data_IF_894658207572
#
_entry.id   IF_894658207572
#
_cell.length_a   1.000
_cell.length_b   1.000
_cell.length_c   1.000
_cell.angle_alpha   90.00
_cell.angle_beta   90.00
_cell.angle_gamma   90.00
#
_symmetry.space_group_name_H-M   'P 1'
#
loop_
_entity.id
_entity.type
_entity.pdbx_description
1 polymer ?
#
# COMPACT_ATOMS: atom_id res chain seq x y z
N UNK A 1 3.14 -3.78 15.73
CA UNK A 1 2.45 -5.31 15.18
C UNK A 1 2.75 -4.95 13.84
N UNK A 2 3.17 -6.11 12.95
CA UNK A 2 3.28 -6.14 11.49
C UNK A 2 1.43 -6.38 11.39
N UNK A 3 1.41 -4.97 10.25
CA UNK A 3 -0.25 -5.26 9.88
C UNK A 3 -0.06 -6.13 8.75
N UNK A 4 0.92 -5.65 7.53
CA UNK A 4 1.25 -6.62 6.45
C UNK A 4 2.66 -6.45 5.83
N UNK A 5 3.09 -7.52 5.04
CA UNK A 5 4.27 -7.94 4.20
C UNK A 5 3.95 -8.66 2.65
N UNK A 6 4.68 -7.42 2.17
CA UNK A 6 4.01 -7.87 0.91
C UNK A 6 5.52 -8.01 -0.29
N UNK A 7 6.20 -9.20 -0.20
CA UNK A 7 7.29 -9.49 -0.90
C UNK A 7 6.76 -9.90 -2.71
N UNK A 8 7.98 -8.52 -2.99
CA UNK A 8 7.79 -8.47 -5.12
C UNK A 8 9.43 -9.84 -5.28
N UNK A 9 8.87 -10.67 -5.95
CA UNK A 9 9.78 -11.03 -6.82
C UNK A 9 10.14 -11.18 -8.30
N UNK A 10 11.33 -10.68 -8.87
CA UNK A 10 11.80 -10.75 -10.10
C UNK A 10 11.49 -11.81 -11.13
N UNK A 11 11.96 -11.73 -12.56
CA UNK A 11 11.82 -12.61 -13.07
C UNK A 11 12.06 -14.13 -12.59
N UNK A 12 13.62 -14.11 -11.97
CA UNK A 12 13.80 -15.45 -11.75
C UNK A 12 13.27 -16.02 -10.53
N UNK A 13 12.11 -15.37 -9.56
CA UNK A 13 11.55 -15.68 -8.40
C UNK A 13 12.27 -15.51 -7.25
N UNK A 14 13.09 -14.57 -7.37
CA UNK A 14 14.23 -14.07 -6.17
C UNK A 14 13.54 -12.78 -5.99
N UNK A 15 13.54 -12.63 -4.28
CA UNK A 15 13.25 -11.56 -3.71
C UNK A 15 13.67 -10.14 -4.05
N UNK A 16 13.44 -9.10 -4.98
CA UNK A 16 13.57 -7.63 -5.23
C UNK A 16 13.45 -6.65 -4.46
N UNK A 17 12.28 -6.72 -3.67
CA UNK A 17 11.59 -5.72 -2.83
C UNK A 17 10.59 -5.99 -1.49
N UNK A 18 10.00 -5.57 -0.54
CA UNK A 18 9.40 -6.24 0.28
C UNK A 18 8.66 -4.87 0.93
N UNK A 19 7.92 -4.38 1.04
CA UNK A 19 6.93 -3.87 1.47
C UNK A 19 5.96 -3.89 2.58
N UNK A 20 6.25 -3.18 3.62
CA UNK A 20 5.81 -3.32 5.29
C UNK A 20 5.15 -2.60 5.64
N UNK A 21 3.97 -2.84 6.26
CA UNK A 21 3.53 -1.56 7.09
C UNK A 21 3.59 -2.50 8.95
N UNK A 22 3.80 -1.67 9.36
CA UNK A 22 3.59 -1.74 11.19
C UNK A 22 2.99 -0.68 11.76
N UNK A 23 2.11 -1.12 12.99
CA UNK A 23 1.31 -0.85 13.73
C UNK A 23 2.45 -0.42 15.17
N UNK A 24 2.22 1.18 15.47
CA UNK A 24 2.51 1.60 16.98
C UNK A 24 1.57 1.85 17.26
N UNK A 25 0.78 0.90 18.36
CA UNK A 25 -0.53 1.71 19.01
C UNK A 25 0.12 2.93 19.90
N UNK A 26 -1.21 3.50 20.47
CA UNK A 26 -0.88 4.75 21.66
C UNK A 26 -0.21 4.45 22.85
N UNK A 27 0.20 5.00 23.73
CA UNK A 27 1.10 4.18 25.09
C UNK A 27 1.05 5.61 25.57
N UNK A 28 1.53 5.72 27.51
CA UNK A 28 1.64 6.58 27.97
C UNK A 28 3.20 6.86 27.75
N UNK A 29 3.49 7.99 27.70
CA UNK A 29 5.01 8.63 28.44
C UNK A 29 6.06 8.54 29.49
N UNK A 30 6.71 8.83 29.75
CA UNK A 30 6.97 8.38 31.31
C UNK A 30 6.72 9.80 32.35
N UNK A 31 5.91 10.66 31.57
CA UNK A 31 5.35 11.65 33.05
C UNK A 31 3.56 11.41 32.52
N UNK A 32 3.28 10.31 32.05
CA UNK A 32 1.54 9.67 31.90
C UNK A 32 0.96 10.44 31.01
N UNK A 33 1.70 11.13 30.08
CA UNK A 33 0.45 11.91 28.66
C UNK A 33 0.39 11.03 27.87
N UNK A 34 -0.49 10.90 27.19
CA UNK A 34 -0.68 10.15 26.13
C UNK A 34 -0.07 10.32 24.63
N UNK A 35 0.95 9.40 24.10
CA UNK A 35 1.90 9.04 23.23
C UNK A 35 0.82 8.62 22.35
N UNK A 36 0.23 9.52 21.08
CA UNK A 36 -0.14 9.17 20.28
C UNK A 36 0.69 7.66 18.92
N UNK A 37 -0.56 7.20 18.95
CA UNK A 37 0.04 5.86 17.77
C UNK A 37 0.51 6.30 16.51
N UNK A 38 1.05 5.77 15.61
CA UNK A 38 1.92 5.68 14.42
C UNK A 38 1.72 4.33 13.77
N UNK A 39 1.67 4.85 12.36
CA UNK A 39 1.96 3.71 11.29
C UNK A 39 3.65 3.69 10.98
N UNK A 40 4.22 2.47 10.36
CA UNK A 40 5.38 2.86 9.60
C UNK A 40 5.78 2.34 8.55
N UNK A 41 5.56 2.58 7.08
CA UNK A 41 5.81 2.38 6.10
C UNK A 41 6.99 2.36 5.88
N UNK A 42 7.77 1.04 5.16
CA UNK A 42 9.01 0.41 4.58
C UNK A 42 9.03 -0.02 3.54
N UNK A 43 9.97 -0.09 2.95
CA UNK A 43 10.39 -0.38 1.54
C UNK A 43 11.84 -0.83 1.69
N UNK A 44 12.10 -2.01 1.79
CA UNK A 44 13.51 -2.38 1.64
C UNK A 44 13.72 -3.01 0.00
N UNK A 45 14.94 -2.79 -0.36
CA UNK A 45 15.78 -3.39 -1.83
C UNK A 45 16.13 -4.72 -1.85
N UNK A 46 16.30 -5.39 -2.77
CA UNK A 46 17.47 -6.26 -2.96
C UNK A 46 18.21 -6.41 -2.25
N UNK A 47 19.14 -5.50 -2.13
CA UNK A 47 20.70 -4.90 -1.52
C UNK A 47 20.54 -4.78 0.09
N UNK A 48 19.18 -4.26 0.75
CA UNK A 48 19.41 -4.25 1.96
C UNK A 48 19.02 -3.02 2.51
N UNK A 49 18.48 -1.87 1.36
CA UNK A 49 18.44 -0.65 2.06
C UNK A 49 17.33 -0.70 2.26
N UNK A 50 16.77 0.31 3.23
CA UNK A 50 15.67 0.08 3.35
C UNK A 50 15.25 1.56 3.84
N UNK A 51 13.84 2.11 3.31
CA UNK A 51 13.76 3.81 3.42
C UNK A 51 12.37 3.31 4.58
N UNK A 52 12.13 3.76 5.40
CA UNK A 52 10.97 3.83 6.42
C UNK A 52 10.62 5.50 6.29
N UNK A 53 8.72 5.22 6.36
CA UNK A 53 8.35 6.65 6.98
C UNK A 53 7.09 6.36 7.93
N UNK A 54 7.41 7.34 8.81
CA UNK A 54 6.27 7.07 9.63
C UNK A 54 5.06 8.20 9.15
N UNK A 55 3.83 7.57 9.53
CA UNK A 55 2.75 8.36 8.92
C UNK A 55 2.00 8.17 10.30
N UNK A 56 1.22 9.26 10.71
CA UNK A 56 0.07 9.39 11.81
C UNK A 56 -1.41 8.77 11.07
N UNK A 57 -2.33 8.91 12.10
CA UNK A 57 -3.95 8.30 11.57
C UNK A 57 -4.34 9.06 11.09
N UNK A 58 -3.99 10.61 10.68
CA UNK A 58 -4.36 11.05 9.96
C UNK A 58 -4.11 10.68 8.12
N UNK A 59 -2.70 10.69 8.08
CA UNK A 59 -1.95 10.41 6.82
C UNK A 59 -2.08 8.93 5.96
N UNK A 60 -2.44 7.95 7.08
CA UNK A 60 -2.59 6.57 6.62
C UNK A 60 -3.92 6.40 6.08
N UNK A 61 -5.12 6.99 7.06
CA UNK A 61 -6.40 7.04 6.62
C UNK A 61 -6.83 7.78 5.42
N UNK A 62 -6.16 9.25 4.71
CA UNK A 62 -5.98 9.82 3.74
C UNK A 62 -5.64 8.38 2.57
N UNK A 63 -4.37 8.19 3.18
CA UNK A 63 -3.87 7.26 1.82
C UNK A 63 -4.55 6.17 1.70
N UNK A 64 -5.04 5.42 2.59
CA UNK A 64 -6.08 4.33 2.64
C UNK A 64 -6.99 4.68 1.25
N UNK A 65 -8.25 5.91 1.87
CA UNK A 65 -9.10 6.07 1.43
C UNK A 65 -8.70 6.60 -0.09
N UNK A 66 -7.28 7.27 -0.57
CA UNK A 66 -7.00 7.65 -2.24
C UNK A 66 -6.76 6.28 -2.80
N UNK A 67 -6.02 5.40 -1.94
CA UNK A 67 -5.49 4.09 -2.92
C UNK A 67 -7.18 3.31 -3.16
N UNK A 68 -8.02 3.33 -2.24
CA UNK A 68 -9.33 2.52 -3.19
C UNK A 68 -9.91 3.27 -4.02
N UNK A 69 -10.37 4.49 -3.52
CA UNK A 69 -10.45 5.39 -4.95
C UNK A 69 -10.00 5.06 -6.50
N UNK A 70 -8.66 4.97 -6.02
CA UNK A 70 -7.52 4.95 -7.25
C UNK A 70 -8.06 3.52 -7.93
N UNK A 71 -8.26 2.43 -6.96
CA UNK A 71 -8.52 0.95 -7.44
C UNK A 71 -9.73 0.68 -8.06
N UNK A 72 -10.48 1.38 -7.58
CA UNK A 72 -12.13 1.17 -8.03
C UNK A 72 -11.94 2.13 -9.50
N UNK A 73 -11.89 3.06 -9.35
CA UNK A 73 -11.42 3.76 -10.72
C UNK A 73 -10.55 2.95 -12.28
N UNK A 74 -9.48 2.70 -11.73
CA UNK A 74 -8.79 1.06 -12.52
C UNK A 74 -9.72 0.41 -12.96
N UNK A 75 -10.68 -0.62 -11.87
CA UNK A 75 -11.46 -1.45 -12.25
C UNK A 75 -12.53 -0.88 -13.41
N UNK A 76 -13.24 0.56 -13.39
CA UNK A 76 -14.04 0.98 -14.46
C UNK A 76 -13.26 1.29 -15.51
N UNK A 77 -12.48 1.42 -15.52
CA UNK A 77 -11.98 1.80 -16.85
C UNK A 77 -11.28 0.74 -17.71
N UNK A 78 -10.74 -0.49 -16.94
CA UNK A 78 -10.58 -1.87 -17.38
C UNK A 78 -12.11 -2.64 -17.49
N UNK A 79 -12.96 -2.14 -17.61
CA UNK A 79 -14.17 -2.50 -17.64
C UNK A 79 -14.89 -2.31 -19.02
N UNK A 80 -14.72 -0.91 -19.00
CA UNK A 80 -14.78 0.22 -20.68
C UNK A 80 -14.34 -0.62 -21.77
N UNK A 81 -12.98 -0.79 -21.23
CA UNK A 81 -11.88 -1.09 -22.23
C UNK A 81 -12.22 -2.46 -22.91
N UNK A 82 -12.16 -3.69 -21.72
CA UNK A 82 -13.12 -4.61 -22.31
C UNK A 82 -14.45 -4.35 -23.32
N UNK A 83 -15.55 -3.58 -22.92
CA UNK A 83 -16.49 -3.68 -23.57
C UNK A 83 -16.24 -2.82 -25.08
N UNK A 84 -15.84 -2.00 -24.90
CA UNK A 84 -15.09 -1.61 -26.51
C UNK A 84 -14.27 -2.45 -27.29
N UNK A 85 -13.89 -3.41 -26.99
CA UNK A 85 -13.38 -4.17 -27.28
C UNK A 85 -14.62 -5.66 -28.06
N UNK A 86 -15.65 -5.90 -27.22
CA UNK A 86 -16.47 -6.85 -28.10
C UNK A 86 -17.15 -5.56 -28.80
N UNK A 87 -17.44 -4.75 -28.80
CA UNK A 87 -18.10 -4.10 -29.75
C UNK A 87 -17.72 -3.86 -31.34
N UNK A 88 -15.93 -3.64 -30.95
CA UNK A 88 -15.16 -3.34 -32.20
C UNK A 88 -14.86 -4.95 -33.18
N UNK A 89 -15.59 -5.79 -32.55
CA UNK A 89 -15.48 -7.28 -33.37
C UNK A 89 -16.63 -7.90 -33.36
N UNK A 90 -18.02 -6.90 -33.49
CA UNK A 90 -19.76 -7.49 -33.81
C UNK A 90 -19.81 -6.53 -35.12
N UNK A 91 -18.70 -5.80 -35.26
CA UNK A 91 -18.83 -4.92 -36.86
C UNK A 91 -18.18 -5.88 -37.75
N UNK A 92 -18.15 -6.59 -37.84
CA UNK A 92 -16.96 -7.91 -38.82
C UNK A 92 -17.91 -9.09 -39.53
#
# INVERSE_FOLDING_TARGET
MRIVDIVHFDQNKKPSSVLNVDDNPPTLDENGYVAHGSYFLSVRDSAGTKVTIKLSDMEIIDLAKRLEAAYNNHVLIEMQLQASRTKAGSDT
#
